data_IF_169367978706
#
_entry.id   IF_169367978706
#
_cell.length_a   1.000
_cell.length_b   1.000
_cell.length_c   1.000
_cell.angle_alpha   90.00
_cell.angle_beta   90.00
_cell.angle_gamma   90.00
#
_symmetry.space_group_name_H-M   'P 1'
#
loop_
_entity.id
_entity.type
_entity.pdbx_description
1 polymer ?
#
# COMPACT_ATOMS: atom_id res chain seq x y z
N UNK A 1 15.68 2.17 -16.10
CA UNK A 1 14.12 2.01 -16.46
C UNK A 1 13.80 0.61 -15.55
N UNK A 2 12.88 1.27 -14.32
CA UNK A 2 12.61 0.54 -13.39
C UNK A 2 10.97 -0.82 -14.36
N UNK A 3 11.32 -1.88 -14.40
CA UNK A 3 10.29 -3.18 -14.61
C UNK A 3 9.46 -2.40 -13.84
N UNK A 4 8.00 -2.84 -14.42
CA UNK A 4 6.69 -2.73 -13.70
C UNK A 4 6.82 -4.07 -13.04
N UNK A 5 5.49 -3.79 -12.50
CA UNK A 5 5.37 -5.18 -11.29
C UNK A 5 4.21 -6.00 -12.18
N UNK A 6 4.43 -7.63 -12.17
CA UNK A 6 3.00 -7.73 -12.55
C UNK A 6 2.07 -7.27 -12.42
N UNK A 7 0.66 -7.21 -12.82
CA UNK A 7 -0.43 -6.68 -12.61
C UNK A 7 -0.99 -7.75 -11.52
N UNK A 8 -1.30 -8.69 -11.72
CA UNK A 8 -1.96 -9.60 -11.00
C UNK A 8 -1.23 -9.64 -9.56
N UNK A 9 -0.12 -9.77 -9.47
CA UNK A 9 0.40 -9.51 -8.55
C UNK A 9 0.39 -8.37 -7.65
N UNK A 10 0.37 -7.53 -8.41
CA UNK A 10 0.44 -5.94 -7.56
C UNK A 10 -1.15 -5.98 -6.94
N UNK A 11 -2.21 -6.35 -7.43
CA UNK A 11 -3.67 -6.50 -7.42
C UNK A 11 -4.16 -6.52 -6.05
N UNK A 12 -3.30 -7.82 -5.58
CA UNK A 12 -3.43 -8.48 -3.95
C UNK A 12 -3.13 -7.46 -3.20
N UNK A 13 -2.01 -6.96 -2.89
CA UNK A 13 -1.18 -5.97 -2.21
C UNK A 13 -1.52 -4.72 -2.46
N UNK A 14 -2.29 -3.96 -3.28
CA UNK A 14 -2.55 -2.56 -3.00
C UNK A 14 -3.04 -1.91 -2.20
N UNK A 15 -3.85 -2.33 -1.56
CA UNK A 15 -4.30 -2.36 -0.38
C UNK A 15 -3.89 -1.49 0.76
N UNK A 16 -2.50 -3.17 0.82
CA UNK A 16 -1.73 -3.29 1.43
C UNK A 16 -0.52 -1.83 2.06
N UNK A 17 -0.52 -1.61 0.25
CA UNK A 17 0.89 -0.33 0.41
C UNK A 17 -0.11 1.03 0.34
N UNK A 18 -0.93 0.76 0.54
CA UNK A 18 -1.58 2.23 0.33
C UNK A 18 -1.58 2.53 2.30
N UNK A 19 -2.21 1.60 3.10
CA UNK A 19 -2.21 1.52 4.23
C UNK A 19 -1.28 1.52 4.73
N UNK A 20 0.05 1.60 4.30
CA UNK A 20 1.48 1.34 4.64
C UNK A 20 1.83 2.92 4.05
N UNK A 21 1.65 3.36 3.13
CA UNK A 21 2.05 4.37 3.29
C UNK A 21 1.13 5.73 3.86
N UNK A 22 -0.07 5.45 4.52
CA UNK A 22 -0.43 6.46 5.55
C UNK A 22 0.02 5.85 7.09
N UNK A 23 0.73 5.02 6.91
CA UNK A 23 1.39 4.80 8.61
C UNK A 23 1.76 5.90 9.33
N UNK A 24 2.83 6.68 8.33
CA UNK A 24 3.46 7.84 9.37
C UNK A 24 2.77 8.99 9.07
N UNK A 25 1.51 9.08 8.77
CA UNK A 25 0.52 10.48 9.05
C UNK A 25 -0.40 10.68 7.70
N UNK A 26 -1.31 11.28 7.48
CA UNK A 26 -2.26 11.97 6.63
C UNK A 26 -1.48 12.14 5.56
N UNK A 27 -2.16 11.97 4.45
CA UNK A 27 -1.46 12.52 3.30
C UNK A 27 -2.69 12.73 2.39
N UNK A 28 -2.62 13.53 1.63
CA UNK A 28 -3.94 13.97 0.29
C UNK A 28 -3.41 12.80 -0.48
N UNK A 29 -4.26 13.11 -1.84
CA UNK A 29 -4.24 11.62 -3.03
C UNK A 29 -2.91 12.32 -3.51
N UNK A 30 -2.83 13.11 -4.44
CA UNK A 30 -1.33 13.61 -4.67
C UNK A 30 -0.17 12.62 -4.23
N UNK A 31 0.33 13.48 -2.26
CA UNK A 31 1.09 12.47 -1.97
C UNK A 31 1.16 11.14 -1.83
N UNK A 32 0.14 10.33 -2.07
CA UNK A 32 -0.04 8.76 -1.30
C UNK A 32 0.70 8.42 -2.97
N UNK A 33 0.28 9.01 -3.88
CA UNK A 33 0.88 8.48 -5.20
C UNK A 33 2.08 8.33 -5.71
N UNK A 34 2.64 9.70 -5.36
CA UNK A 34 4.02 10.16 -5.50
C UNK A 34 4.81 9.37 -4.15
N UNK A 35 4.32 9.44 -3.13
CA UNK A 35 5.50 8.35 -2.07
C UNK A 35 4.91 6.18 -3.25
N UNK A 36 3.90 6.48 -3.42
CA UNK A 36 3.94 4.88 -3.70
C UNK A 36 5.16 4.42 -5.22
N UNK A 37 5.01 5.86 -5.97
CA UNK A 37 6.10 5.74 -7.19
C UNK A 37 7.84 5.59 -6.49
N UNK A 38 7.78 6.94 -5.43
CA UNK A 38 9.28 7.15 -5.07
C UNK A 38 9.75 5.81 -4.01
N UNK A 39 8.92 5.43 -3.29
CA UNK A 39 9.05 4.41 -2.32
C UNK A 39 9.32 2.84 -3.27
N UNK A 40 8.86 2.62 -4.25
CA UNK A 40 8.72 1.71 -5.14
C UNK A 40 9.56 1.69 -6.31
N UNK A 41 10.42 3.47 -6.54
CA UNK A 41 11.68 3.30 -7.80
C UNK A 41 10.76 3.26 -9.09
N UNK A 42 9.66 3.58 -8.85
CA UNK A 42 8.69 4.09 -9.91
C UNK A 42 8.11 2.65 -10.75
N UNK A 43 8.48 1.70 -9.90
CA UNK A 43 7.21 0.49 -10.08
C UNK A 43 5.76 0.15 -9.32
N UNK A 44 5.66 0.89 -9.31
CA UNK A 44 4.33 1.59 -8.73
C UNK A 44 3.87 2.50 -8.91
N UNK A 45 2.92 2.85 -9.78
CA UNK A 45 2.61 3.79 -10.47
C UNK A 45 0.97 4.26 -10.88
N UNK A 46 0.16 4.57 -9.62
CA UNK A 46 -1.03 4.01 -9.74
C UNK A 46 -1.80 5.84 -10.29
N UNK A 47 -2.49 5.30 -11.65
CA UNK A 47 -3.26 6.48 -12.00
C UNK A 47 -4.43 6.77 -10.94
N UNK A 48 -5.10 7.89 -10.95
CA UNK A 48 -6.49 8.61 -10.30
C UNK A 48 -7.60 7.70 -10.37
N UNK A 49 -7.61 7.05 -11.71
CA UNK A 49 -8.46 6.23 -11.73
C UNK A 49 -8.79 4.86 -10.94
N UNK A 50 -7.46 4.69 -10.76
CA UNK A 50 -7.31 3.13 -9.85
C UNK A 50 -7.01 3.27 -8.31
N UNK A 51 -6.58 4.98 -7.89
CA UNK A 51 -6.28 4.91 -6.58
C UNK A 51 -7.43 5.44 -5.97
N UNK A 52 -8.24 6.81 -6.83
CA UNK A 52 -9.74 6.85 -5.63
C UNK A 52 -10.40 5.66 -5.62
N UNK A 53 -10.79 5.00 -6.09
CA UNK A 53 -11.84 4.02 -5.96
C UNK A 53 -10.97 3.12 -4.75
N UNK A 54 -10.42 2.84 -4.76
CA UNK A 54 -9.41 2.12 -3.40
C UNK A 54 -9.37 2.29 -2.23
N UNK A 55 -9.11 3.91 -2.67
CA UNK A 55 -9.41 4.90 -1.16
C UNK A 55 -10.94 5.03 -0.56
N UNK A 56 -12.04 5.09 -1.40
CA UNK A 56 -13.10 4.99 -1.28
C UNK A 56 -13.38 3.92 -0.59
N UNK A 57 -12.88 2.56 -1.01
CA UNK A 57 -13.58 1.14 -0.42
C UNK A 57 -12.45 1.26 0.80
N UNK A 58 -11.66 2.03 0.72
CA UNK A 58 -11.04 1.70 2.33
C UNK A 58 -11.58 2.73 3.23
N UNK A 59 -12.06 3.65 3.11
CA UNK A 59 -12.87 4.63 4.11
C UNK A 59 -14.54 4.00 4.34
N UNK A 60 -14.85 3.40 2.75
CA UNK A 60 -16.39 2.76 3.89
C UNK A 60 -16.07 1.48 3.78
N UNK A 61 -14.68 0.50 4.56
CA UNK A 61 -14.54 -0.28 5.25
C UNK A 61 -13.85 0.40 7.19
N UNK A 62 -13.73 1.62 6.80
CA UNK A 62 -13.78 2.10 7.89
C UNK A 62 -11.87 1.97 8.01
N UNK A 63 -11.20 1.78 7.41
CA UNK A 63 -9.71 1.92 8.18
C UNK A 63 -9.18 3.10 7.41
N UNK A 64 -10.47 4.03 6.73
CA UNK A 64 -9.10 5.59 6.39
C UNK A 64 -10.43 6.39 6.67
N UNK A 65 -9.97 7.36 7.28
CA UNK A 65 -10.77 8.15 7.45
C UNK A 65 -10.30 9.55 6.66
N UNK A 66 -11.32 10.32 6.50
CA UNK A 66 -10.92 11.88 5.79
C UNK A 66 -11.70 12.84 6.56
N UNK A 67 -10.78 14.03 5.64
CA UNK A 67 -11.31 15.41 6.51
C UNK A 67 -10.54 16.29 5.18
N UNK A 68 -11.45 17.17 4.97
CA UNK A 68 -11.40 18.53 4.03
C UNK A 68 -10.54 19.76 4.62
N UNK A 69 -9.69 20.11 4.28
CA UNK A 69 -8.97 21.18 4.42
C UNK A 69 -9.11 22.34 3.31
N UNK A 70 -9.77 23.30 3.64
CA UNK A 70 -9.55 24.66 2.84
C UNK A 70 -8.82 25.81 3.23
N UNK A 71 -7.76 25.77 3.09
CA UNK A 71 -6.91 26.67 3.02
C UNK A 71 -6.03 27.13 1.93
N UNK A 72 -6.02 29.17 2.24
CA UNK A 72 -5.68 29.54 0.30
C UNK A 72 -6.25 28.99 -0.39
N UNK A 73 -7.90 29.10 0.18
CA UNK A 73 -8.97 29.02 -0.81
C UNK A 73 -8.83 27.93 -1.98
N UNK A 74 -7.92 26.82 -1.55
CA UNK A 74 -7.91 25.74 -2.13
C UNK A 74 -8.77 24.41 -1.26
N UNK A 75 -9.41 23.54 -1.74
CA UNK A 75 -9.70 22.33 -1.03
C UNK A 75 -9.11 21.43 -0.97
N UNK A 76 -8.48 20.60 -0.41
CA UNK A 76 -7.88 18.96 -0.36
C UNK A 76 -8.63 18.37 0.55
N UNK A 77 -8.76 17.24 -0.04
CA UNK A 77 -8.83 15.93 0.65
C UNK A 77 -7.53 15.35 1.64
N UNK A 78 -7.87 15.08 2.73
CA UNK A 78 -7.23 14.66 3.95
C UNK A 78 -7.22 12.80 4.02
N UNK A 79 -6.26 12.09 4.03
CA UNK A 79 -6.59 10.55 4.07
C UNK A 79 -5.89 10.53 5.34
N UNK A 80 -6.15 9.09 6.46
CA UNK A 80 -6.03 9.19 7.67
C UNK A 80 -6.39 7.65 7.88
N UNK A 81 -4.95 6.97 8.69
CA UNK A 81 -5.38 5.89 9.29
C UNK A 81 -6.14 6.01 10.19
N UNK A 82 -7.18 5.13 10.39
CA UNK A 82 -7.77 4.77 11.56
C UNK A 82 -7.60 3.45 13.07
N UNK A 83 -7.78 3.53 13.91
CA UNK A 83 -6.82 2.46 14.67
C UNK A 83 -7.80 1.06 14.22
N UNK A 84 -8.67 0.57 13.36
CA UNK A 84 -9.01 -0.37 12.41
C UNK A 84 -7.78 -0.59 11.17
N UNK A 85 -7.47 0.74 10.64
CA UNK A 85 -6.81 0.46 9.91
C UNK A 85 -5.40 0.19 9.99
N UNK A 86 -4.79 0.82 11.62
CA UNK A 86 -3.74 -0.02 11.53
C UNK A 86 -3.83 -1.20 11.97
N UNK A 87 -4.61 -1.79 12.72
CA UNK A 87 -4.59 -2.97 12.93
C UNK A 87 -4.51 -4.03 11.53
N UNK A 88 -5.23 -3.59 10.36
CA UNK A 88 -5.81 -4.21 8.99
C UNK A 88 -3.93 -4.08 8.74
N UNK A 89 -3.54 -2.65 8.87
CA UNK A 89 -2.20 -2.94 8.26
C UNK A 89 -1.39 -3.99 9.09
N UNK A 90 -1.35 -3.96 10.23
CA UNK A 90 -0.25 -5.20 10.79
C UNK A 90 -0.71 -6.88 10.45
N UNK A 91 -1.82 -6.77 10.47
CA UNK A 91 -2.30 -8.43 10.42
C UNK A 91 -1.94 -8.62 9.28
N UNK A 92 -2.04 -7.35 8.00
CA UNK A 92 -1.95 -7.81 6.52
C UNK A 92 -0.60 -8.19 6.00
N UNK A 93 0.13 -7.03 6.85
CA UNK A 93 2.15 -7.26 6.98
C UNK A 93 1.98 -9.06 7.48
N UNK A 94 1.34 -9.45 8.76
CA UNK A 94 1.99 -10.58 9.05
C UNK A 94 1.09 -11.83 7.78
N UNK A 95 0.21 -11.63 7.89
CA UNK A 95 -0.37 -12.56 6.52
C UNK A 95 0.66 -12.75 5.31
N UNK A 96 1.04 -11.71 4.86
CA UNK A 96 1.70 -11.60 3.70
C UNK A 96 3.21 -12.36 4.02
N UNK A 97 3.72 -11.85 5.11
CA UNK A 97 5.09 -12.73 5.46
C UNK A 97 5.03 -14.17 5.58
N UNK A 98 4.00 -14.36 5.99
CA UNK A 98 3.88 -15.99 6.24
C UNK A 98 3.55 -16.38 5.24
N UNK A 99 3.00 -15.57 4.42
CA UNK A 99 2.61 -16.48 3.24
C UNK A 99 3.96 -16.44 2.23
N UNK A 100 4.81 -15.11 2.26
CA UNK A 100 5.90 -15.75 1.43
C UNK A 100 7.07 -16.46 1.78
N UNK A 101 7.29 -16.90 3.31
CA UNK A 101 7.82 -17.79 3.87
C UNK A 101 7.25 -18.98 3.49
N UNK A 102 6.06 -19.56 3.10
CA UNK A 102 5.43 -20.68 3.06
C UNK A 102 6.24 -21.08 1.46
N UNK A 103 5.71 -19.51 0.29
CA UNK A 103 5.89 -20.22 -0.67
C UNK A 103 7.23 -20.01 -1.16
N UNK A 104 8.48 -19.21 -0.02
CA UNK A 104 9.98 -19.99 -0.27
C UNK A 104 10.15 -21.26 -0.67
N UNK A 105 9.38 -21.70 0.62
CA UNK A 105 9.96 -23.63 0.33
C UNK A 105 9.30 -24.05 -0.49
N UNK A 106 8.18 -23.90 -1.43
CA UNK A 106 8.29 -24.58 -2.99
C UNK A 106 8.96 -23.70 -3.59
N UNK A 107 9.61 -22.84 -3.72
CA UNK A 107 10.13 -22.26 -4.87
C UNK A 107 11.56 -22.45 -5.02
N UNK A 108 11.88 -23.00 -3.65
CA UNK A 108 13.64 -23.68 -3.54
C UNK A 108 14.35 -22.43 -3.40
N UNK A 109 13.71 -21.39 -3.11
CA UNK A 109 14.35 -20.13 -2.53
C UNK A 109 15.32 -19.68 -3.42
N UNK A 110 15.42 -17.85 -3.27
CA UNK A 110 16.62 -17.37 -3.64
C UNK A 110 16.72 -16.87 -2.69
N UNK A 111 16.75 -17.48 -1.89
CA UNK A 111 17.55 -16.64 -0.26
C UNK A 111 19.05 -17.12 -0.55
N UNK A 112 19.86 -16.18 -0.19
CA UNK A 112 20.88 -16.75 -0.29
C UNK A 112 21.57 -17.66 0.91
N UNK A 113 21.07 -17.83 1.74
CA UNK A 113 21.07 -18.85 2.84
C UNK A 113 21.53 -20.22 2.37
N UNK A 114 22.47 -20.57 2.68
CA UNK A 114 23.11 -21.55 2.13
C UNK A 114 22.20 -22.90 2.65
N UNK A 115 22.00 -23.97 2.06
CA UNK A 115 20.91 -25.10 1.94
C UNK A 115 22.24 -26.28 2.68
N UNK A 116 21.23 -26.72 3.93
CA UNK A 116 22.15 -28.22 4.35
C UNK A 116 22.09 -29.02 3.41
N UNK A 117 23.04 -29.78 3.34
CA UNK A 117 23.58 -31.03 2.66
C UNK A 117 22.20 -31.71 2.15
#
# INVERSE_FOLDING_TARGET
>A
MAASIDSELLRGSLDLMVLAVLADGPKYGYLIQQQLRDTSGSRVDLQAGTLYPLLHRLEADKYVRTRWETETGRRRKWYELTAAGRRRLQDQTRALQEYVECLRAFLGTSAPAPRPA
#
